data_IF_801083960139
#
_entry.id   IF_801083960139
#
_cell.length_a   1.000
_cell.length_b   1.000
_cell.length_c   1.000
_cell.angle_alpha   90.00
_cell.angle_beta   90.00
_cell.angle_gamma   90.00
#
_symmetry.space_group_name_H-M   'P 1'
#
loop_
_entity.id
_entity.type
_entity.pdbx_description
1 polymer ?
#
# COMPACT_ATOMS: atom_id res chain seq x y z
N UNK A 1 71.04 36.21 28.64
CA UNK A 1 70.58 35.12 29.23
C UNK A 1 68.82 35.79 30.12
N UNK A 2 67.49 35.84 28.61
CA UNK A 2 66.47 36.54 29.65
C UNK A 2 65.13 35.83 28.56
N UNK A 3 65.49 35.14 27.87
CA UNK A 3 64.46 34.37 26.97
C UNK A 3 63.39 32.95 27.33
N UNK A 4 64.38 32.45 28.20
CA UNK A 4 63.90 31.14 28.52
C UNK A 4 62.64 30.98 29.64
N UNK A 5 62.80 31.96 30.78
CA UNK A 5 61.96 32.04 31.06
C UNK A 5 60.56 32.56 30.51
N UNK A 6 60.27 32.78 29.27
CA UNK A 6 59.17 33.87 28.84
C UNK A 6 58.71 32.46 27.90
N UNK A 7 59.71 31.73 27.62
CA UNK A 7 59.09 30.53 26.49
C UNK A 7 58.54 29.02 27.20
N UNK A 8 58.68 28.91 28.63
CA UNK A 8 58.69 28.07 29.77
C UNK A 8 57.07 28.88 30.60
N UNK A 9 57.00 30.30 30.35
CA UNK A 9 55.53 30.73 30.55
C UNK A 9 54.94 30.58 29.58
N UNK A 10 55.09 30.81 28.37
CA UNK A 10 54.00 30.51 27.33
C UNK A 10 53.87 28.84 27.16
N UNK A 11 54.67 28.39 26.92
CA UNK A 11 54.48 26.82 26.91
C UNK A 11 53.31 26.11 27.80
N UNK A 12 53.58 26.25 29.06
CA UNK A 12 52.98 26.32 30.54
C UNK A 12 50.82 26.75 29.96
N UNK A 13 51.00 28.19 29.38
CA UNK A 13 49.88 28.58 29.44
C UNK A 13 49.07 27.61 28.16
N UNK A 14 49.92 27.52 26.58
CA UNK A 14 49.73 26.44 25.45
C UNK A 14 48.98 25.13 26.19
N UNK A 15 49.93 24.54 27.07
CA UNK A 15 49.52 22.98 27.94
C UNK A 15 48.36 23.37 28.00
N UNK A 16 47.52 24.42 29.24
CA UNK A 16 46.42 24.77 30.29
C UNK A 16 45.43 25.19 29.01
N UNK A 17 45.29 25.66 28.11
CA UNK A 17 44.49 26.48 28.01
C UNK A 17 44.20 25.85 26.27
N UNK A 18 45.23 25.54 25.34
CA UNK A 18 44.75 24.89 24.64
C UNK A 18 43.52 23.84 24.50
N UNK A 19 43.90 22.34 25.34
CA UNK A 19 43.11 21.45 25.73
C UNK A 19 42.01 22.17 26.21
N UNK A 20 41.54 22.81 27.22
CA UNK A 20 40.38 23.50 27.48
C UNK A 20 39.54 24.17 26.50
N UNK A 21 40.35 24.91 25.75
CA UNK A 21 39.88 25.69 24.94
C UNK A 21 39.19 24.88 23.12
N UNK A 22 40.14 23.75 23.40
CA UNK A 22 39.76 22.79 22.14
C UNK A 22 38.63 21.40 21.98
N UNK A 23 38.45 21.17 23.42
CA UNK A 23 37.32 20.88 23.37
C UNK A 23 36.03 21.57 24.40
N UNK A 24 36.33 22.47 24.18
CA UNK A 24 34.71 23.70 24.16
C UNK A 24 34.51 23.98 22.95
N UNK A 25 35.24 23.81 22.11
CA UNK A 25 35.27 24.48 20.52
C UNK A 25 34.01 22.48 19.88
N UNK A 26 35.14 21.70 20.46
CA UNK A 26 34.67 20.33 20.04
C UNK A 26 32.92 20.09 20.16
N UNK A 27 32.44 20.79 21.55
CA UNK A 27 31.49 20.48 22.29
C UNK A 27 30.09 21.62 21.37
N UNK A 28 31.05 22.92 21.30
CA UNK A 28 29.79 23.60 20.10
C UNK A 28 29.65 23.32 19.21
N UNK A 29 30.85 22.59 18.39
CA UNK A 29 30.40 21.80 16.75
C UNK A 29 29.31 20.89 17.02
N UNK A 30 29.72 20.12 17.77
CA UNK A 30 28.66 19.05 18.40
C UNK A 30 27.02 19.27 18.64
N UNK A 31 27.13 20.19 19.43
CA UNK A 31 25.85 21.52 19.54
C UNK A 31 25.02 21.78 18.56
N UNK A 32 25.91 22.82 17.64
CA UNK A 32 25.38 23.03 16.79
C UNK A 32 24.78 22.08 16.05
N UNK A 33 25.45 20.96 15.50
CA UNK A 33 25.82 19.45 14.65
C UNK A 33 23.90 19.21 14.98
N UNK A 34 23.95 18.98 16.29
CA UNK A 34 22.07 18.76 16.87
C UNK A 34 21.23 19.63 16.47
N UNK A 35 21.36 20.77 17.40
CA UNK A 35 20.55 22.03 16.54
C UNK A 35 20.21 21.68 14.93
N UNK A 36 20.96 21.79 14.17
CA UNK A 36 20.57 21.60 12.76
C UNK A 36 19.49 20.70 12.60
N UNK A 37 20.01 19.46 13.34
CA UNK A 37 19.10 18.10 12.90
C UNK A 37 18.41 18.31 13.73
N UNK A 38 17.85 19.13 14.31
CA UNK A 38 16.58 19.35 15.15
C UNK A 38 15.75 20.32 14.26
N UNK A 39 15.91 21.05 13.79
CA UNK A 39 15.35 21.88 12.90
C UNK A 39 14.97 20.86 11.47
N UNK A 40 15.39 20.31 11.16
CA UNK A 40 15.43 19.18 9.85
C UNK A 40 14.17 18.16 10.10
N UNK A 41 14.27 17.80 11.75
CA UNK A 41 13.30 17.03 12.36
C UNK A 41 11.53 17.95 12.43
N UNK A 42 11.71 18.81 12.68
CA UNK A 42 10.81 20.17 12.79
C UNK A 42 10.11 20.32 11.28
N UNK A 43 11.08 20.00 10.82
CA UNK A 43 10.40 20.74 9.15
C UNK A 43 10.06 19.24 8.96
N UNK A 44 10.54 18.34 8.99
CA UNK A 44 10.11 16.95 8.71
C UNK A 44 8.09 15.94 8.97
N UNK A 45 7.89 16.99 10.53
CA UNK A 45 6.40 16.93 11.15
C UNK A 45 6.10 17.90 11.10
N UNK A 46 6.14 19.28 10.26
CA UNK A 46 5.24 20.16 9.26
C UNK A 46 4.45 19.62 8.38
N UNK A 47 5.55 19.08 7.63
CA UNK A 47 5.31 18.40 6.13
C UNK A 47 4.67 16.92 6.27
N UNK A 48 4.70 16.21 7.03
CA UNK A 48 3.90 15.17 7.92
C UNK A 48 2.35 15.66 8.18
N UNK A 49 2.53 16.54 9.06
CA UNK A 49 1.08 17.55 9.66
C UNK A 49 -0.09 18.09 8.28
N UNK A 50 0.86 18.61 7.40
CA UNK A 50 -0.04 19.20 6.08
C UNK A 50 -0.61 17.90 5.29
N UNK A 51 0.74 17.24 4.90
CA UNK A 51 -0.44 15.73 4.22
C UNK A 51 -1.45 15.15 5.02
N UNK A 52 -1.30 14.76 6.61
CA UNK A 52 -2.00 14.05 6.97
C UNK A 52 -3.54 15.10 7.10
N UNK A 53 -3.14 16.49 7.24
CA UNK A 53 -4.71 17.46 6.83
C UNK A 53 -5.51 16.94 5.59
N UNK A 54 -4.58 17.26 4.40
CA UNK A 54 -4.49 17.05 3.59
C UNK A 54 -5.40 15.39 3.64
N UNK A 55 -4.73 14.18 3.49
CA UNK A 55 -5.84 13.47 3.85
C UNK A 55 -6.83 13.43 4.61
N UNK A 56 -6.88 13.80 5.23
CA UNK A 56 -8.24 13.52 6.25
C UNK A 56 -9.16 14.62 5.29
N UNK A 57 -9.34 15.35 4.89
CA UNK A 57 -9.89 16.77 3.47
C UNK A 57 -10.30 15.58 2.91
N UNK A 58 -9.30 14.67 1.92
CA UNK A 58 -10.24 13.81 1.51
C UNK A 58 -10.86 12.86 1.81
N UNK A 59 -10.52 11.91 3.00
CA UNK A 59 -11.83 11.26 3.53
C UNK A 59 -12.70 11.78 3.85
N UNK A 60 -12.92 13.48 4.58
CA UNK A 60 -14.39 13.39 4.38
C UNK A 60 -15.19 14.16 3.52
N UNK A 61 -14.12 14.30 2.23
CA UNK A 61 -14.96 14.83 1.02
C UNK A 61 -15.49 13.37 0.22
N UNK A 62 -14.13 12.53 0.45
CA UNK A 62 -15.03 10.62 0.28
C UNK A 62 -16.07 10.20 0.79
N UNK A 63 -16.21 10.44 2.45
CA UNK A 63 -17.48 10.27 3.14
C UNK A 63 -18.79 10.97 2.61
N UNK A 64 -18.80 12.42 2.23
CA UNK A 64 -19.88 12.80 2.17
C UNK A 64 -20.20 12.51 0.40
N UNK A 65 -19.68 11.88 -0.23
CA UNK A 65 -19.97 11.65 -1.72
C UNK A 65 -21.10 10.48 -0.98
N UNK A 66 -22.47 10.90 -2.20
CA UNK A 66 -23.64 10.17 -2.02
C UNK A 66 -23.40 8.87 -2.60
N UNK A 67 -23.84 7.23 -2.46
CA UNK A 67 -23.86 6.48 -3.18
C UNK A 67 -24.35 6.27 -4.93
N UNK A 68 -23.87 6.01 -5.88
CA UNK A 68 -24.40 6.05 -7.43
C UNK A 68 -25.23 4.78 -7.66
N UNK A 69 -24.87 3.29 -7.02
CA UNK A 69 -25.55 2.30 -7.00
C UNK A 69 -25.05 1.86 -5.75
N UNK A 70 -25.84 0.40 -5.82
CA UNK A 70 -25.95 -0.27 -4.47
C UNK A 70 -26.31 -1.60 -4.80
N UNK A 71 -25.47 -2.60 -3.99
CA UNK A 71 -25.40 -3.97 -4.51
C UNK A 71 -25.18 -4.94 -3.26
N UNK A 72 -25.67 -6.15 -3.01
CA UNK A 72 -26.26 -7.17 -2.26
C UNK A 72 -25.31 -8.39 -2.56
N UNK A 73 -24.40 -8.80 -1.51
CA UNK A 73 -24.26 -10.42 -1.56
C UNK A 73 -25.16 -11.29 -1.20
N UNK A 74 -25.27 -12.52 -2.02
CA UNK A 74 -26.11 -13.63 -1.45
C UNK A 74 -25.20 -14.60 -1.12
N UNK A 75 -26.12 -15.55 0.12
CA UNK A 75 -25.12 -16.78 0.32
C UNK A 75 -25.08 -18.06 -0.43
N UNK A 76 -25.33 -17.67 -1.42
CA UNK A 76 -25.15 -18.68 -2.46
C UNK A 76 -23.75 -17.88 -3.34
N UNK A 77 -23.20 -17.12 -3.49
CA UNK A 77 -22.42 -16.37 -3.93
C UNK A 77 -22.23 -15.36 -4.76
N UNK A 78 -23.74 -15.80 -5.41
CA UNK A 78 -24.38 -14.49 -6.13
C UNK A 78 -23.98 -13.15 -5.73
N UNK A 79 -24.64 -12.50 -6.47
CA UNK A 79 -25.03 -10.55 -6.08
C UNK A 79 -26.35 -10.32 -6.78
N UNK A 80 -26.85 -9.37 -5.95
CA UNK A 80 -28.15 -8.46 -6.66
C UNK A 80 -27.76 -7.21 -6.89
N UNK A 81 -27.99 -6.85 -8.36
CA UNK A 81 -27.85 -5.45 -8.67
C UNK A 81 -27.10 -5.62 -9.75
N UNK A 82 -26.15 -4.32 -9.98
CA UNK A 82 -26.47 -2.85 -9.05
C UNK A 82 -28.20 -2.05 -9.28
N UNK A 83 -28.13 -1.44 -8.18
CA UNK A 83 -29.35 -1.02 -8.37
C UNK A 83 -29.23 0.55 -8.01
N UNK A 84 -29.66 1.87 -8.84
CA UNK A 84 -29.03 2.67 -8.93
C UNK A 84 -29.59 3.52 -7.77
N UNK A 85 -29.04 4.74 -6.91
CA UNK A 85 -29.75 5.13 -6.09
C UNK A 85 -31.09 5.88 -6.28
N UNK A 86 -31.42 6.35 -7.47
CA UNK A 86 -32.68 7.21 -8.09
C UNK A 86 -33.23 6.25 -8.47
N UNK A 87 -33.38 4.78 -8.43
CA UNK A 87 -34.21 3.73 -8.59
C UNK A 87 -35.72 3.76 -7.54
N UNK A 88 -36.88 3.81 -7.97
CA UNK A 88 -37.75 3.59 -6.50
C UNK A 88 -37.89 2.32 -5.93
N UNK A 89 -36.90 1.57 -5.96
CA UNK A 89 -36.97 0.17 -5.74
C UNK A 89 -36.06 0.42 -4.39
N UNK A 90 -35.33 1.28 -4.23
CA UNK A 90 -34.39 1.86 -3.15
C UNK A 90 -34.75 2.62 -2.50
N UNK A 91 -35.61 1.60 -1.22
CA UNK A 91 -35.74 2.62 0.17
C UNK A 91 -34.82 2.51 0.97
N UNK A 92 -35.06 3.47 2.04
CA UNK A 92 -33.95 3.44 3.35
C UNK A 92 -33.54 2.02 3.99
N UNK A 93 -35.16 1.14 4.13
CA UNK A 93 -34.46 -0.18 4.77
C UNK A 93 -33.47 -1.04 3.53
N UNK A 94 -33.49 -0.76 2.38
CA UNK A 94 -33.15 -1.82 1.81
C UNK A 94 -31.35 -0.96 1.74
N UNK A 95 -31.50 0.37 2.38
CA UNK A 95 -29.74 1.11 1.84
C UNK A 95 -28.91 0.11 3.27
N UNK A 96 -29.84 -0.33 4.54
CA UNK A 96 -28.88 -0.54 5.77
C UNK A 96 -28.39 -1.94 5.10
N UNK A 97 -28.90 -2.64 4.70
CA UNK A 97 -28.27 -3.85 3.58
C UNK A 97 -27.66 -4.24 2.69
N UNK A 98 -27.63 -3.25 2.03
CA UNK A 98 -26.92 -3.40 0.70
C UNK A 98 -25.83 -2.13 0.77
N UNK A 99 -24.67 -3.03 -0.06
CA UNK A 99 -22.95 -2.15 0.14
C UNK A 99 -22.99 -1.22 -0.91
N UNK A 100 -23.06 -0.09 -0.75
CA UNK A 100 -22.92 1.83 -1.33
C UNK A 100 -21.68 1.04 -2.75
N UNK A 101 -21.84 1.67 -4.00
CA UNK A 101 -21.29 1.91 -5.30
C UNK A 101 -20.72 3.34 -5.04
N UNK A 102 -20.12 3.65 -5.08
CA UNK A 102 -19.47 5.37 -5.43
C UNK A 102 -18.77 5.18 -6.79
N UNK A 103 -19.21 6.54 -7.29
CA UNK A 103 -18.72 6.67 -8.65
C UNK A 103 -17.17 6.71 -8.58
N UNK A 104 -16.40 5.52 -9.29
CA UNK A 104 -15.03 5.98 -9.41
C UNK A 104 -14.34 7.03 -10.05
N UNK A 105 -12.99 7.62 -10.30
CA UNK A 105 -12.67 8.28 -11.54
C UNK A 105 -12.59 7.23 -12.51
N UNK A 106 -13.14 8.13 -13.59
CA UNK A 106 -13.82 7.43 -14.97
C UNK A 106 -12.26 6.84 -15.48
N UNK A 107 -12.57 5.46 -15.08
CA UNK A 107 -10.90 4.42 -15.50
C UNK A 107 -11.56 4.67 -17.53
N UNK A 108 -10.93 5.66 -18.07
CA UNK A 108 -10.92 6.00 -19.67
C UNK A 108 -10.25 4.27 -20.17
N UNK A 109 -11.01 3.33 -20.19
CA UNK A 109 -10.63 2.33 -20.74
C UNK A 109 -10.61 2.51 -22.32
N UNK A 110 -9.01 2.94 -23.00
CA UNK A 110 -8.58 3.40 -24.26
C UNK A 110 -8.71 2.03 -24.58
N UNK A 111 -9.46 1.66 -26.08
CA UNK A 111 -9.73 0.63 -26.83
C UNK A 111 -8.45 0.21 -27.01
N UNK A 112 -7.21 0.41 -26.44
CA UNK A 112 -6.32 -0.10 -27.30
C UNK A 112 -5.24 -0.75 -26.05
N UNK A 113 -6.34 -2.21 -26.24
CA UNK A 113 -5.69 -3.38 -25.19
C UNK A 113 -4.33 -3.38 -26.02
N UNK A 114 -3.38 -2.90 -26.93
CA UNK A 114 -1.74 -2.85 -27.25
C UNK A 114 -0.84 -2.63 -26.34
N UNK A 115 -1.62 -1.66 -24.95
CA UNK A 115 -0.41 -1.38 -23.49
C UNK A 115 -0.04 -2.66 -23.04
N UNK A 116 -1.36 -3.31 -22.94
CA UNK A 116 -1.56 -4.61 -21.92
C UNK A 116 -1.03 -5.40 -22.56
N UNK A 117 -1.21 -6.03 -24.45
CA UNK A 117 -0.45 -6.58 -24.57
C UNK A 117 1.38 -6.87 -24.51
N UNK A 118 1.59 -5.78 -24.41
CA UNK A 118 3.13 -4.95 -24.66
C UNK A 118 3.81 -5.36 -23.13
N UNK A 119 3.01 -4.72 -21.79
CA UNK A 119 3.13 -5.08 -20.72
C UNK A 119 3.74 -6.35 -20.52
N UNK A 120 2.51 -7.80 -21.14
CA UNK A 120 2.42 -8.78 -20.88
C UNK A 120 3.34 -9.39 -21.51
N UNK A 121 4.31 -8.81 -22.67
CA UNK A 121 5.41 -9.46 -23.67
C UNK A 121 6.37 -9.15 -22.94
N UNK A 122 6.70 -8.17 -22.36
CA UNK A 122 7.90 -7.31 -21.62
C UNK A 122 8.05 -8.31 -20.09
N UNK A 123 7.10 -8.81 -19.27
CA UNK A 123 7.22 -9.83 -18.51
C UNK A 123 6.84 -11.15 -18.82
N UNK A 124 7.07 -11.62 -19.67
CA UNK A 124 7.25 -13.09 -20.21
C UNK A 124 8.78 -13.41 -20.19
N UNK A 125 9.69 -13.22 -19.49
CA UNK A 125 10.89 -13.95 -19.56
C UNK A 125 10.98 -14.81 -18.54
N UNK A 126 12.09 -16.02 -18.31
CA UNK A 126 12.15 -16.69 -17.95
C UNK A 126 11.80 -16.66 -16.06
N UNK A 127 12.27 -15.01 -15.45
CA UNK A 127 12.62 -14.37 -14.00
C UNK A 127 10.93 -14.71 -13.88
N UNK A 128 10.13 -14.50 -14.24
CA UNK A 128 8.62 -14.41 -13.60
C UNK A 128 8.23 -15.94 -13.20
N UNK A 129 8.65 -17.08 -13.51
CA UNK A 129 8.29 -18.56 -12.68
C UNK A 129 9.32 -18.21 -11.26
N UNK A 130 10.74 -17.92 -11.73
CA UNK A 130 11.23 -17.90 -10.72
C UNK A 130 10.92 -16.91 -9.40
N UNK A 131 10.69 -15.54 -9.92
CA UNK A 131 9.98 -14.60 -8.90
C UNK A 131 8.74 -15.27 -8.32
N UNK A 132 8.09 -15.87 -8.68
CA UNK A 132 6.68 -16.40 -7.92
C UNK A 132 7.36 -18.06 -7.46
N UNK A 133 8.10 -18.78 -7.77
CA UNK A 133 9.13 -19.77 -6.79
C UNK A 133 9.64 -19.68 -5.65
N UNK A 134 10.25 -17.83 -5.61
CA UNK A 134 10.88 -17.41 -4.33
C UNK A 134 9.84 -16.61 -3.55
N UNK A 135 8.55 -16.65 -4.11
CA UNK A 135 7.52 -15.88 -3.36
C UNK A 135 6.93 -17.14 -2.25
N UNK A 136 6.87 -18.44 -2.53
CA UNK A 136 6.22 -19.71 -2.92
C UNK A 136 7.20 -20.39 -0.87
N UNK A 137 6.53 -19.95 0.42
CA UNK A 137 7.15 -20.70 1.16
C UNK A 137 6.58 -22.14 1.51
N UNK A 138 7.18 -23.23 1.46
CA UNK A 138 6.90 -24.17 1.46
C UNK A 138 6.06 -24.46 3.15
N UNK A 139 5.42 -25.48 3.17
CA UNK A 139 4.66 -25.46 4.62
C UNK A 139 5.76 -26.16 5.76
N UNK A 140 5.69 -25.91 6.70
CA UNK A 140 6.70 -26.23 7.86
C UNK A 140 5.80 -28.03 7.94
N UNK A 141 6.87 -29.10 8.12
CA UNK A 141 6.55 -30.68 8.27
C UNK A 141 6.15 -31.21 9.81
N UNK A 142 4.78 -31.54 9.14
CA UNK A 142 3.71 -32.20 10.07
C UNK A 142 2.57 -30.62 10.29
N UNK A 143 2.57 -29.67 9.72
CA UNK A 143 1.54 -28.68 9.61
C UNK A 143 0.51 -29.62 8.06
N UNK A 144 -0.69 -30.10 8.29
CA UNK A 144 -1.67 -30.22 7.40
C UNK A 144 -1.77 -28.45 6.31
N UNK A 145 -1.06 -28.27 5.54
CA UNK A 145 -1.60 -27.25 4.85
C UNK A 145 -3.01 -27.44 4.02
N UNK A 146 -3.22 -26.93 3.17
CA UNK A 146 -4.39 -27.25 2.08
C UNK A 146 -4.18 -28.11 1.48
N UNK A 147 -3.85 -29.49 1.42
CA UNK A 147 -3.13 -30.97 1.00
C UNK A 147 -4.39 -31.96 0.53
N UNK A 148 -5.68 -31.18 1.16
CA UNK A 148 -6.89 -32.07 -0.05
C UNK A 148 -6.80 -31.37 -1.13
N UNK A 149 -5.70 -31.67 -2.09
CA UNK A 149 -5.83 -31.51 -3.50
C UNK A 149 -6.74 -32.14 -4.39
N UNK A 150 -7.56 -33.08 -3.75
CA UNK A 150 -8.54 -34.02 -4.18
C UNK A 150 -10.09 -33.24 -4.28
N UNK A 151 -9.85 -32.13 -2.62
CA UNK A 151 -11.39 -31.81 -2.31
C UNK A 151 -11.35 -30.47 -3.02
N UNK A 152 -10.07 -29.53 -4.09
CA UNK A 152 -9.83 -28.70 -4.83
C UNK A 152 -10.25 -28.73 -6.49
N UNK A 153 -9.74 -30.00 -6.56
CA UNK A 153 -9.65 -30.63 -7.79
C UNK A 153 -11.33 -31.10 -8.33
N UNK A 154 -11.87 -31.49 -7.19
CA UNK A 154 -13.30 -32.50 -7.46
C UNK A 154 -14.38 -31.66 -7.42
N UNK A 155 -13.85 -30.03 -6.45
CA UNK A 155 -14.81 -28.89 -6.47
C UNK A 155 -15.01 -28.32 -7.40
N UNK A 156 -13.45 -28.11 -8.27
CA UNK A 156 -13.45 -26.94 -9.35
C UNK A 156 -13.89 -27.97 -10.42
N UNK A 157 -13.76 -29.17 -10.99
CA UNK A 157 -14.36 -30.43 -12.09
C UNK A 157 -15.42 -30.13 -11.98
N UNK A 158 -16.20 -30.45 -11.00
CA UNK A 158 -17.84 -30.27 -10.93
C UNK A 158 -18.39 -29.11 -10.88
N UNK A 159 -17.77 -28.05 -10.80
CA UNK A 159 -18.33 -26.82 -11.23
C UNK A 159 -18.33 -26.57 -12.68
N UNK A 160 -17.36 -27.18 -13.09
CA UNK A 160 -17.05 -27.26 -14.84
C UNK A 160 -17.88 -27.82 -15.77
N UNK A 161 -18.20 -28.98 -15.27
CA UNK A 161 -18.90 -29.71 -15.70
C UNK A 161 -20.80 -29.11 -15.29
N UNK A 162 -21.10 -28.66 -14.39
CA UNK A 162 -22.36 -28.03 -14.48
C UNK A 162 -22.41 -26.58 -15.19
N UNK A 163 -21.34 -25.80 -15.30
CA UNK A 163 -21.49 -24.64 -15.90
C UNK A 163 -21.51 -25.35 -17.55
N UNK A 164 -21.02 -26.61 -18.46
CA UNK A 164 -21.21 -26.88 -19.47
C UNK A 164 -22.50 -27.53 -19.97
N UNK A 165 -22.98 -28.12 -18.75
CA UNK A 165 -24.18 -28.45 -18.95
C UNK A 165 -25.29 -27.22 -19.36
N UNK A 166 -25.28 -26.42 -18.25
CA UNK A 166 -26.17 -25.33 -18.46
C UNK A 166 -25.78 -24.36 -19.96
N UNK A 167 -24.76 -24.72 -20.39
CA UNK A 167 -24.81 -23.58 -21.27
C UNK A 167 -24.94 -24.56 -22.75
N UNK A 168 -24.53 -26.16 -22.50
CA UNK A 168 -25.29 -27.16 -23.91
C UNK A 168 -26.81 -27.03 -23.47
N UNK A 169 -27.95 -26.83 -22.18
CA UNK A 169 -28.90 -26.71 -22.47
C UNK A 169 -29.47 -25.52 -22.82
N UNK A 170 -29.13 -24.54 -22.79
CA UNK A 170 -29.19 -23.07 -23.26
C UNK A 170 -29.16 -22.83 -24.49
N UNK A 171 -27.88 -23.82 -25.45
CA UNK A 171 -27.92 -23.54 -26.79
C UNK A 171 -28.63 -24.83 -27.37
N UNK A 172 -29.38 -25.75 -26.90
CA UNK A 172 -30.27 -26.63 -27.13
C UNK A 172 -32.09 -25.69 -27.50
N UNK A 173 -32.09 -25.40 -26.27
CA UNK A 173 -33.37 -24.41 -26.17
C UNK A 173 -33.62 -22.77 -26.70
N UNK A 174 -32.43 -22.81 -27.43
CA UNK A 174 -32.50 -22.06 -28.29
C UNK A 174 -32.61 -22.01 -29.86
N UNK A 175 -32.69 -23.03 -30.37
CA UNK A 175 -33.08 -24.06 -31.69
C UNK A 175 -34.68 -24.46 -31.13
#
# INVERSE_FOLDING_TARGET
>A
MSNDNTDALNQALKDLFVPIFSERIVALRTASAKAESIKDEDARIAALETENARLRQQIEAAQKRAPVAWVRYRSDGGFEGPIMDTDARMCDTRRGFWTPLFAGPAIEVAPDNSQAAALSAENRGEDADAKLRALYIPNPPGELGPSDESQYRDGYNTALEDAIGVIAQSTARAR
#
